data_IF_928983676100
#
_entry.id   IF_928983676100
#
_cell.length_a   1.000
_cell.length_b   1.000
_cell.length_c   1.000
_cell.angle_alpha   90.00
_cell.angle_beta   90.00
_cell.angle_gamma   90.00
#
_symmetry.space_group_name_H-M   'P 1'
#
loop_
_entity.id
_entity.type
_entity.pdbx_description
1 polymer ?
#
# COMPACT_ATOMS: atom_id res chain seq x y z
N UNK A 1 -11.86 0.39 -0.88
CA UNK A 1 -10.93 1.75 -1.25
C UNK A 1 -9.63 2.09 -0.07
N UNK A 2 -9.38 2.06 1.27
CA UNK A 2 -8.38 1.91 1.61
C UNK A 2 -6.78 0.99 1.42
N UNK A 3 -7.82 -0.43 0.77
CA UNK A 3 -6.44 -1.50 0.80
C UNK A 3 -6.02 -1.12 -0.75
N UNK A 4 -6.92 -0.67 -1.99
CA UNK A 4 -6.10 -0.64 -3.01
C UNK A 4 -5.44 0.61 -2.54
N UNK A 5 -5.61 1.84 -2.21
CA UNK A 5 -4.72 2.78 -1.43
C UNK A 5 -3.85 2.50 -0.98
N UNK A 6 -3.80 1.79 0.03
CA UNK A 6 -1.99 1.33 0.47
C UNK A 6 -1.37 0.51 -0.14
N UNK A 7 -2.15 -0.08 -0.81
CA UNK A 7 -1.22 -1.06 -1.63
C UNK A 7 -0.67 -0.43 -2.83
N UNK A 8 -1.69 0.73 -3.63
CA UNK A 8 -1.06 1.77 -4.09
C UNK A 8 0.39 2.88 -3.79
N UNK A 9 0.38 3.03 -2.58
CA UNK A 9 1.23 3.77 -1.51
C UNK A 9 2.48 2.90 -1.37
N UNK A 10 1.95 1.44 -1.13
CA UNK A 10 3.45 0.81 -0.66
C UNK A 10 4.30 0.33 -1.89
N UNK A 11 3.62 0.23 -2.93
CA UNK A 11 3.81 -0.37 -3.80
C UNK A 11 5.33 0.21 -4.93
N UNK A 12 5.04 1.41 -4.97
CA UNK A 12 5.69 2.40 -5.66
C UNK A 12 5.74 3.69 -5.24
N UNK A 13 5.16 4.52 -4.75
CA UNK A 13 4.93 5.72 -4.51
C UNK A 13 6.09 6.33 -3.28
N UNK A 14 6.77 7.20 -3.75
CA UNK A 14 7.65 7.78 -3.04
C UNK A 14 7.88 9.29 -3.50
N UNK A 15 8.15 10.31 -2.50
CA UNK A 15 8.17 11.50 -2.40
C UNK A 15 10.05 11.92 -1.84
N UNK A 16 10.50 12.94 -3.11
CA UNK A 16 12.12 13.06 -2.15
C UNK A 16 11.88 14.58 -2.90
N UNK A 17 12.58 15.05 -1.83
CA UNK A 17 13.02 16.48 -1.39
C UNK A 17 14.54 17.12 -2.07
N UNK A 18 14.38 17.95 -3.37
CA UNK A 18 15.30 18.30 -3.83
C UNK A 18 15.95 19.59 -3.48
N UNK A 19 16.65 20.28 -2.83
CA UNK A 19 16.67 22.04 -2.92
C UNK A 19 15.63 22.46 -2.04
N UNK A 20 14.61 21.92 -1.23
CA UNK A 20 13.64 22.56 -0.56
C UNK A 20 12.67 22.30 -1.23
N UNK A 21 12.46 21.54 -2.49
CA UNK A 21 10.95 21.42 -2.94
C UNK A 21 10.89 20.05 -3.14
N UNK A 22 9.67 20.16 -3.61
CA UNK A 22 9.01 18.15 -3.95
C UNK A 22 9.48 17.99 -5.37
N UNK A 23 10.49 16.94 -5.53
CA UNK A 23 10.51 16.77 -6.48
C UNK A 23 9.60 15.95 -8.04
N UNK A 24 8.92 15.00 -7.33
CA UNK A 24 7.84 14.75 -8.01
C UNK A 24 6.41 15.87 -7.80
N UNK A 25 6.03 16.23 -9.26
CA UNK A 25 4.85 17.44 -9.72
C UNK A 25 4.07 16.36 -10.29
N UNK A 26 3.82 15.44 -10.70
CA UNK A 26 2.37 14.95 -11.56
C UNK A 26 2.53 13.38 -11.35
N UNK A 27 1.35 12.74 -11.51
CA UNK A 27 0.95 11.43 -11.90
C UNK A 27 2.56 10.46 -12.71
N UNK A 28 3.08 10.56 -13.64
CA UNK A 28 4.24 10.18 -14.48
C UNK A 28 5.17 10.06 -13.19
N UNK A 29 5.72 10.47 -12.17
CA UNK A 29 6.63 10.68 -11.72
C UNK A 29 6.03 10.28 -9.70
N UNK A 30 4.61 9.84 -9.56
CA UNK A 30 3.86 9.81 -8.45
C UNK A 30 3.19 8.38 -8.95
N UNK A 31 3.90 7.38 -9.63
CA UNK A 31 2.84 6.14 -9.93
C UNK A 31 1.73 5.75 -8.94
N UNK A 32 0.20 5.49 -9.70
CA UNK A 32 -0.81 5.02 -8.74
C UNK A 32 -1.01 3.23 -9.25
N UNK A 33 -1.39 2.48 -8.29
CA UNK A 33 -2.15 1.28 -9.04
C UNK A 33 -3.28 1.59 -9.78
N UNK A 34 -3.13 0.21 -11.01
CA UNK A 34 -4.09 0.62 -12.07
C UNK A 34 -5.08 -0.50 -11.59
N UNK A 35 -6.43 -0.53 -12.62
CA UNK A 35 -7.03 -1.66 -12.52
C UNK A 35 -6.75 -2.90 -12.53
N UNK A 36 -5.91 -3.06 -13.76
CA UNK A 36 -5.69 -4.39 -13.69
C UNK A 36 -4.58 -5.42 -12.86
N UNK A 37 -3.89 -4.28 -12.10
CA UNK A 37 -2.80 -4.72 -10.55
C UNK A 37 -3.40 -4.78 -9.18
N UNK A 38 -5.08 -4.17 -9.55
CA UNK A 38 -5.97 -4.44 -8.11
C UNK A 38 -6.19 -5.63 -7.85
N UNK A 39 -5.93 -6.23 -6.49
CA UNK A 39 -6.19 -7.40 -6.14
C UNK A 39 -8.04 -7.29 -6.02
N UNK A 40 -8.14 -8.44 -5.58
CA UNK A 40 -9.91 -8.79 -5.17
C UNK A 40 -9.92 -8.70 -3.83
N UNK A 41 -10.65 -8.07 -3.48
CA UNK A 41 -10.35 -8.08 -2.12
C UNK A 41 -12.32 -8.17 -1.52
N UNK A 42 -12.14 -9.42 0.09
CA UNK A 42 -12.93 -9.56 0.47
C UNK A 42 -13.38 -8.75 1.58
N UNK A 43 -14.52 -8.48 1.98
CA UNK A 43 -14.90 -7.38 3.08
C UNK A 43 -16.12 -8.51 4.00
N UNK A 44 -15.44 -8.50 5.21
CA UNK A 44 -16.34 -9.43 6.05
C UNK A 44 -16.62 -8.33 7.48
N UNK A 45 -17.89 -8.07 7.56
CA UNK A 45 -18.48 -7.40 8.19
C UNK A 45 -18.54 -8.11 9.63
N UNK A 46 -18.56 -7.61 10.96
CA UNK A 46 -18.50 -8.67 12.15
C UNK A 46 -19.80 -7.72 12.61
N UNK A 47 -20.65 -7.99 13.04
CA UNK A 47 -21.74 -7.28 14.40
C UNK A 47 -21.32 -7.58 15.35
N UNK A 48 -20.04 -6.33 16.15
CA UNK A 48 -19.71 -6.40 17.62
C UNK A 48 -20.89 -6.24 18.68
N UNK A 49 -21.95 -5.28 18.20
CA UNK A 49 -22.63 -4.55 18.85
C UNK A 49 -22.52 -3.10 19.45
N UNK A 50 -21.19 -2.85 18.87
CA UNK A 50 -20.52 -1.46 19.33
C UNK A 50 -21.05 -0.70 18.42
N UNK A 51 -20.64 0.73 18.58
CA UNK A 51 -20.86 2.13 17.82
C UNK A 51 -20.79 1.96 16.76
N UNK A 52 -20.87 1.93 15.63
CA UNK A 52 -19.87 2.40 14.57
C UNK A 52 -19.02 3.60 14.69
N UNK A 53 -17.71 3.43 14.27
CA UNK A 53 -16.67 4.50 14.32
C UNK A 53 -16.36 4.95 13.08
N UNK A 54 -16.45 4.03 12.03
CA UNK A 54 -15.87 4.56 10.53
C UNK A 54 -15.36 3.41 9.75
N UNK A 55 -15.40 3.27 9.03
CA UNK A 55 -14.70 1.78 7.83
C UNK A 55 -13.92 2.48 6.54
N UNK A 56 -13.77 3.40 6.79
CA UNK A 56 -13.09 4.00 5.88
C UNK A 56 -11.45 3.79 5.60
N UNK A 57 -10.46 4.23 6.41
CA UNK A 57 -9.53 4.12 6.64
C UNK A 57 -9.21 3.08 7.44
N UNK A 58 -9.18 2.29 8.10
CA UNK A 58 -9.10 1.25 9.36
C UNK A 58 -7.94 0.04 8.55
N UNK A 59 -8.11 -0.04 7.12
CA UNK A 59 -7.45 -1.41 6.67
C UNK A 59 -6.40 -0.55 6.10
N UNK A 60 -5.87 0.45 5.72
CA UNK A 60 -4.59 1.69 5.39
C UNK A 60 -3.29 0.91 6.09
N UNK A 61 -3.37 1.53 7.42
CA UNK A 61 -1.76 1.34 8.42
C UNK A 61 -1.85 -0.37 8.40
N UNK A 62 -2.88 -1.36 8.96
CA UNK A 62 -1.98 -3.16 8.61
C UNK A 62 -1.54 -3.67 7.46
N UNK A 63 -2.06 -2.75 5.98
CA UNK A 63 -1.76 -3.81 4.68
C UNK A 63 -0.20 -3.78 4.41
N UNK A 64 0.02 -2.55 4.71
CA UNK A 64 1.70 -2.91 4.25
C UNK A 64 2.57 -3.79 5.03
N UNK A 65 2.46 -3.88 6.52
CA UNK A 65 3.23 -4.82 7.24
C UNK A 65 2.35 -6.35 7.05
N UNK A 66 1.50 -6.25 6.98
CA UNK A 66 0.68 -7.52 6.26
C UNK A 66 0.88 -8.19 4.80
N UNK A 67 1.48 -7.30 3.48
CA UNK A 67 1.88 -7.55 2.53
C UNK A 67 3.65 -7.96 2.48
N UNK A 68 4.48 -7.24 3.71
CA UNK A 68 5.92 -7.82 3.84
C UNK A 68 5.89 -8.57 4.03
N UNK A 69 5.16 -9.48 5.20
CA UNK A 69 4.90 -10.72 5.70
C UNK A 69 4.56 -11.63 4.58
N UNK A 70 3.35 -11.51 4.02
CA UNK A 70 3.25 -12.00 3.17
C UNK A 70 4.22 -12.79 2.00
N UNK A 71 5.14 -11.52 1.78
CA UNK A 71 6.32 -11.61 0.99
C UNK A 71 7.63 -12.31 1.89
N UNK A 72 7.78 -12.16 2.65
CA UNK A 72 8.39 -12.80 3.54
C UNK A 72 8.01 -14.61 4.02
N UNK A 73 6.94 -14.71 3.89
CA UNK A 73 6.51 -16.05 3.99
C UNK A 73 6.29 -16.92 2.45
N UNK A 74 6.53 -16.32 1.70
CA UNK A 74 6.60 -16.69 0.29
C UNK A 74 7.81 -16.48 -0.60
N UNK A 75 9.10 -15.81 0.39
CA UNK A 75 10.18 -16.23 -0.37
C UNK A 75 11.64 -15.94 0.25
N UNK A 76 11.25 -15.43 1.11
CA UNK A 76 12.16 -15.76 2.78
C UNK A 76 12.68 -14.52 2.89
N UNK A 77 12.33 -13.40 2.11
CA UNK A 77 12.47 -12.17 1.69
C UNK A 77 11.85 -11.15 2.65
N UNK A 78 12.91 -10.37 3.87
CA UNK A 78 12.51 -9.46 4.71
C UNK A 78 12.33 -8.03 4.57
N UNK A 79 11.17 -7.53 4.17
CA UNK A 79 11.16 -6.12 3.11
C UNK A 79 11.48 -4.66 4.73
N UNK A 80 12.15 -4.20 4.52
CA UNK A 80 12.55 -3.29 6.03
C UNK A 80 12.31 -1.72 5.45
N UNK A 81 12.05 -1.22 4.15
CA UNK A 81 11.82 -0.01 3.91
C UNK A 81 10.97 -0.05 2.94
N UNK A 82 10.13 0.41 2.80
CA UNK A 82 9.07 1.25 1.38
C UNK A 82 9.51 2.38 0.42
N UNK A 83 8.75 2.42 -0.62
CA UNK A 83 8.68 1.12 -1.43
C UNK A 83 8.77 -0.16 -1.70
N UNK A 84 8.37 -1.22 -1.87
CA UNK A 84 8.31 -2.18 -2.51
C UNK A 84 9.48 -2.30 -3.04
N UNK A 85 9.10 -1.32 -4.15
CA UNK A 85 10.09 -1.37 -5.47
C UNK A 85 11.36 -1.01 -5.63
N UNK A 86 12.20 -0.26 -4.08
CA UNK A 86 13.21 -0.36 -4.44
C UNK A 86 13.96 -1.29 -3.37
N UNK A 87 13.31 -2.89 -3.21
CA UNK A 87 13.84 -3.73 -3.04
C UNK A 87 13.87 -4.91 -4.53
N UNK A 88 12.94 -4.55 -5.46
CA UNK A 88 12.97 -5.07 -6.20
C UNK A 88 11.93 -6.15 -6.39
N UNK A 89 10.49 -5.56 -5.79
CA UNK A 89 9.39 -6.37 -5.99
C UNK A 89 8.32 -5.43 -6.70
N UNK A 90 7.60 -5.79 -7.93
CA UNK A 90 6.57 -5.21 -8.42
C UNK A 90 5.31 -6.00 -7.98
N UNK A 91 4.47 -5.04 -8.53
CA UNK A 91 2.61 -5.52 -8.53
C UNK A 91 2.63 -5.59 -9.79
N UNK A 92 2.23 -6.64 -10.42
CA UNK A 92 1.42 -7.41 -11.95
C UNK A 92 -0.01 -7.51 -11.48
#
# INVERSE_FOLDING_TARGET
GSVIDGLSSMAAQSISIKKGAVVQSNYDSYPLLRMPQSPRVHVLALNSGYRPTGGGEPALPPLAPAVCNAVFNACGERIRALPISKAGFTIV
#
